data_IF_339973289449
#
_entry.id   IF_339973289449
#
_cell.length_a   1.000
_cell.length_b   1.000
_cell.length_c   1.000
_cell.angle_alpha   90.00
_cell.angle_beta   90.00
_cell.angle_gamma   90.00
#
_symmetry.space_group_name_H-M   'P 1'
#
loop_
_entity.id
_entity.type
_entity.pdbx_description
1 polymer ?
#
# COMPACT_ATOMS: atom_id res chain seq x y z
N UNK A 1 -4.74 -44.99 -28.73
CA UNK A 1 -3.68 -45.80 -27.74
C UNK A 1 -3.12 -45.21 -26.40
N UNK A 2 -3.09 -46.01 -25.92
CA UNK A 2 -2.38 -45.72 -24.55
C UNK A 2 -1.12 -44.79 -24.15
N UNK A 3 -1.10 -43.75 -23.44
CA UNK A 3 -0.23 -43.75 -22.34
C UNK A 3 -0.51 -43.18 -21.21
N UNK A 4 -0.21 -44.03 -19.97
CA UNK A 4 -0.47 -43.59 -18.61
C UNK A 4 1.08 -43.52 -18.05
N UNK A 5 1.28 -42.59 -17.37
CA UNK A 5 2.95 -43.14 -16.35
C UNK A 5 2.15 -41.96 -15.32
N UNK A 6 1.74 -42.39 -14.19
CA UNK A 6 1.94 -41.71 -12.83
C UNK A 6 3.48 -41.66 -12.11
N UNK A 7 3.71 -40.87 -11.53
CA UNK A 7 4.76 -40.91 -10.43
C UNK A 7 4.10 -39.72 -9.56
N UNK A 8 3.56 -40.21 -8.09
CA UNK A 8 3.76 -40.14 -6.77
C UNK A 8 4.82 -39.89 -6.08
N UNK A 9 5.21 -38.54 -5.48
CA UNK A 9 6.29 -38.05 -4.91
C UNK A 9 6.10 -37.75 -3.37
N UNK A 10 6.73 -38.23 -2.54
CA UNK A 10 5.78 -38.01 -1.43
C UNK A 10 6.21 -36.99 -0.40
N UNK A 11 5.21 -37.25 0.79
CA UNK A 11 4.55 -35.88 1.86
C UNK A 11 5.31 -36.51 3.04
N UNK A 12 5.85 -35.37 3.64
CA UNK A 12 5.88 -34.76 4.90
C UNK A 12 7.35 -35.44 5.25
N UNK A 13 7.85 -34.86 6.09
CA UNK A 13 9.46 -35.02 7.28
C UNK A 13 9.49 -33.20 7.59
N UNK A 14 9.80 -32.47 8.56
CA UNK A 14 9.77 -33.15 10.25
C UNK A 14 9.52 -32.17 11.12
N UNK A 15 8.71 -32.66 12.44
CA UNK A 15 9.02 -31.29 13.33
C UNK A 15 9.91 -30.75 14.01
N UNK A 16 9.62 -29.17 14.06
CA UNK A 16 10.64 -28.54 15.22
C UNK A 16 9.55 -27.34 16.00
N UNK A 17 10.22 -27.97 17.16
CA UNK A 17 9.33 -27.09 18.24
C UNK A 17 9.73 -25.93 19.20
N UNK A 18 9.08 -24.42 19.31
CA UNK A 18 9.73 -24.04 20.87
C UNK A 18 10.77 -22.99 20.93
N UNK A 19 10.36 -22.15 21.54
CA UNK A 19 10.97 -21.41 22.52
C UNK A 19 10.21 -19.66 22.51
N UNK A 20 9.33 -19.90 23.33
CA UNK A 20 9.03 -18.29 24.04
C UNK A 20 10.21 -17.58 25.01
N UNK A 21 10.43 -16.58 24.68
CA UNK A 21 11.21 -15.82 25.80
C UNK A 21 10.28 -14.89 26.19
N UNK A 22 9.53 -14.74 27.04
CA UNK A 22 8.58 -13.27 27.65
C UNK A 22 10.09 -12.58 28.79
N UNK A 23 10.89 -11.47 29.05
CA UNK A 23 10.92 -10.81 29.15
C UNK A 23 10.00 -9.48 30.21
N UNK A 24 10.38 -8.95 31.50
CA UNK A 24 10.44 -9.67 32.37
C UNK A 24 11.48 -8.73 33.11
N UNK A 25 10.63 -8.50 34.15
CA UNK A 25 10.80 -7.13 35.13
C UNK A 25 9.90 -5.79 35.00
N UNK A 26 9.64 -5.00 36.20
CA UNK A 26 9.73 -5.56 37.45
C UNK A 26 9.14 -4.57 38.33
N UNK A 27 8.68 -5.01 39.97
CA UNK A 27 8.07 -4.79 40.61
C UNK A 27 8.45 -3.62 41.49
N UNK A 28 7.39 -2.86 42.01
CA UNK A 28 7.16 -1.75 43.07
C UNK A 28 7.95 -0.75 43.53
N UNK A 29 7.41 0.09 44.47
CA UNK A 29 7.69 0.72 45.02
C UNK A 29 6.34 1.48 45.79
N UNK A 30 5.92 1.25 46.93
CA UNK A 30 4.90 2.08 47.60
C UNK A 30 5.60 3.36 48.53
N UNK A 31 5.43 4.56 49.08
CA UNK A 31 4.09 4.59 50.20
C UNK A 31 4.13 6.13 50.01
N UNK A 32 3.11 6.27 50.66
CA UNK A 32 2.92 7.83 51.78
C UNK A 32 2.97 9.10 51.62
N UNK A 33 2.10 9.96 51.62
CA UNK A 33 2.03 10.37 52.46
C UNK A 33 0.51 11.97 52.05
N UNK A 34 -0.55 11.75 53.11
CA UNK A 34 -1.71 12.95 52.62
C UNK A 34 -1.26 14.00 53.66
N UNK A 35 -1.70 15.55 53.34
CA UNK A 35 -2.23 16.39 54.04
C UNK A 35 -2.31 17.79 52.78
N UNK A 36 -3.58 18.35 53.65
CA UNK A 36 -4.08 19.21 52.70
C UNK A 36 -3.44 20.96 52.65
N UNK A 37 -3.57 21.27 51.40
CA UNK A 37 -3.49 22.79 51.76
C UNK A 37 -4.50 23.85 50.86
N UNK A 38 -5.30 24.36 51.74
CA UNK A 38 -6.28 25.53 51.58
C UNK A 38 -5.26 26.16 50.90
N UNK A 39 -5.83 26.90 49.68
CA UNK A 39 -5.30 28.39 49.26
C UNK A 39 -6.62 28.63 47.67
N UNK A 40 -7.57 29.38 48.49
CA UNK A 40 -8.32 30.41 47.03
C UNK A 40 -7.24 30.88 46.88
N UNK A 41 -7.59 31.21 45.42
CA UNK A 41 -7.82 32.61 44.52
C UNK A 41 -7.89 31.98 43.25
N UNK A 42 -9.28 33.34 42.70
CA UNK A 42 -9.58 33.47 41.28
C UNK A 42 -8.64 33.79 40.38
N UNK A 43 -8.79 33.32 39.06
CA UNK A 43 -8.89 34.43 37.55
C UNK A 43 -9.21 33.65 36.29
N UNK A 44 -10.77 33.97 35.83
CA UNK A 44 -11.06 34.11 34.74
C UNK A 44 -10.45 33.11 33.36
N UNK A 45 -11.21 32.38 32.78
CA UNK A 45 -11.27 31.80 31.58
C UNK A 45 -10.93 32.38 29.95
N UNK A 46 -9.89 32.71 29.81
CA UNK A 46 -9.62 33.04 28.28
C UNK A 46 -10.44 32.11 27.60
N UNK A 47 -10.98 31.87 26.63
CA UNK A 47 -11.24 31.25 25.50
C UNK A 47 -9.69 31.05 24.72
N UNK A 48 -10.14 29.49 25.29
CA UNK A 48 -8.87 28.43 24.03
C UNK A 48 -9.52 28.96 22.76
N UNK A 49 -8.92 29.39 21.87
CA UNK A 49 -9.03 29.50 20.43
C UNK A 49 -8.22 27.77 20.04
N UNK A 50 -9.26 27.07 19.93
CA UNK A 50 -8.54 25.76 19.25
C UNK A 50 -9.23 25.68 17.54
N UNK A 51 -7.94 25.84 17.38
CA UNK A 51 -7.76 26.04 15.81
C UNK A 51 -7.95 24.53 15.62
N UNK A 52 -9.05 24.29 14.53
CA UNK A 52 -8.99 22.40 14.43
C UNK A 52 -8.01 22.59 13.91
N UNK A 53 -7.46 20.77 14.51
CA UNK A 53 -6.64 20.34 13.72
C UNK A 53 -6.07 20.51 12.52
N UNK A 54 -5.24 21.04 11.50
CA UNK A 54 -4.72 20.93 10.30
C UNK A 54 -5.19 19.76 9.74
N UNK A 55 -5.86 19.81 8.75
CA UNK A 55 -6.22 18.54 7.60
C UNK A 55 -4.92 17.70 7.27
N UNK A 56 -3.99 16.83 7.47
CA UNK A 56 -3.05 16.26 6.84
C UNK A 56 -3.56 16.62 5.14
N UNK A 57 -2.60 17.12 4.60
CA UNK A 57 -2.60 17.10 3.20
C UNK A 57 -2.41 16.36 2.61
N UNK A 58 -3.34 15.86 1.58
CA UNK A 58 -2.97 14.49 0.71
C UNK A 58 -1.63 14.68 0.24
N UNK A 59 -0.77 13.21 0.66
CA UNK A 59 0.57 13.54 0.36
C UNK A 59 1.18 13.83 -1.07
N UNK A 60 0.01 13.43 -1.95
CA UNK A 60 0.37 13.36 -3.41
C UNK A 60 -0.57 14.57 -4.23
N UNK A 61 -0.56 15.36 -5.09
CA UNK A 61 -1.44 15.91 -5.92
C UNK A 61 -1.39 15.14 -7.45
N UNK A 62 -2.10 14.46 -7.49
CA UNK A 62 -2.23 13.14 -9.05
C UNK A 62 -2.80 14.09 -10.17
N UNK A 63 -1.93 13.63 -11.33
CA UNK A 63 -3.19 14.84 -11.92
C UNK A 63 -4.58 14.54 -12.18
N UNK A 64 -4.82 13.69 -11.98
CA UNK A 64 -6.63 13.50 -12.21
C UNK A 64 -7.30 13.35 -11.05
N UNK A 65 -6.53 13.18 -10.19
CA UNK A 65 -6.87 13.55 -8.78
C UNK A 65 -7.49 11.57 -8.19
N UNK A 66 -8.78 11.82 -7.58
CA UNK A 66 -8.94 10.46 -7.34
C UNK A 66 -9.97 9.99 -8.60
N UNK A 67 -10.23 10.17 -9.92
CA UNK A 67 -10.71 10.16 -10.78
C UNK A 67 -10.42 8.76 -11.62
N UNK A 68 -11.15 7.49 -10.84
CA UNK A 68 -10.53 6.39 -11.61
C UNK A 68 -11.06 5.89 -13.21
N UNK A 69 -11.63 6.79 -13.73
CA UNK A 69 -12.08 6.77 -14.75
C UNK A 69 -11.21 6.96 -15.86
N UNK A 70 -10.31 8.02 -15.51
CA UNK A 70 -9.36 8.47 -16.21
C UNK A 70 -8.62 7.42 -16.56
N UNK A 71 -8.49 6.08 -16.31
CA UNK A 71 -7.41 4.95 -15.91
C UNK A 71 -7.54 4.06 -17.57
N UNK A 72 -8.99 4.66 -17.64
CA UNK A 72 -9.37 3.13 -18.64
C UNK A 72 -8.81 2.80 -20.21
N UNK A 73 -7.88 4.16 -20.35
CA UNK A 73 -7.13 4.08 -21.98
C UNK A 73 -5.52 3.97 -21.35
N UNK A 74 -5.69 3.50 -20.22
CA UNK A 74 -4.39 3.08 -19.54
C UNK A 74 -2.95 4.00 -19.49
N UNK A 75 -3.93 5.72 -19.52
CA UNK A 75 -3.26 6.92 -19.36
C UNK A 75 -3.30 7.19 -18.20
N UNK A 76 -2.93 7.39 -16.83
CA UNK A 76 -3.53 8.40 -15.94
C UNK A 76 -2.93 8.48 -14.59
N UNK A 77 -2.79 9.25 -13.72
CA UNK A 77 -2.22 9.62 -12.62
C UNK A 77 -3.50 10.00 -11.47
N UNK A 78 -3.67 8.67 -10.40
CA UNK A 78 -4.45 9.08 -9.77
C UNK A 78 -3.88 8.69 -8.46
N UNK A 79 -5.02 9.37 -7.10
CA UNK A 79 -4.49 8.82 -5.63
C UNK A 79 -5.54 7.55 -5.51
N UNK A 80 -5.07 6.97 -4.44
CA UNK A 80 -6.25 5.84 -4.09
C UNK A 80 -6.04 5.79 -2.55
N UNK A 81 -6.88 5.62 -1.61
CA UNK A 81 -7.24 6.03 -0.78
C UNK A 81 -8.00 4.46 0.44
N UNK A 82 -8.44 3.67 -0.53
CA UNK A 82 -8.85 2.45 -0.07
C UNK A 82 -8.87 0.93 -1.14
N UNK A 83 -9.51 -0.39 -0.88
CA UNK A 83 -8.91 -1.11 -1.95
C UNK A 83 -10.26 -0.62 -3.04
N UNK A 84 -9.80 -1.04 -3.83
CA UNK A 84 -10.45 -0.75 -5.11
C UNK A 84 -10.10 -1.22 -6.46
N UNK A 85 -11.13 -1.40 -7.15
CA UNK A 85 -10.78 -2.27 -8.51
C UNK A 85 -11.12 -1.18 -9.86
N UNK A 86 -9.99 -1.08 -10.64
CA UNK A 86 -9.51 0.00 -11.64
C UNK A 86 -9.34 -0.97 -13.03
N UNK A 87 -10.40 -0.88 -13.76
CA UNK A 87 -10.36 -1.28 -15.59
C UNK A 87 -9.94 -0.65 -16.45
N UNK A 88 -9.29 -1.24 -17.00
CA UNK A 88 -7.92 -0.56 -18.54
C UNK A 88 -7.77 -1.43 -19.25
N UNK A 89 -7.48 -0.68 -20.64
CA UNK A 89 -7.23 -1.65 -22.05
C UNK A 89 -5.84 -1.81 -21.51
N UNK A 90 -5.34 -3.54 -21.27
CA UNK A 90 -4.18 -3.31 -21.69
C UNK A 90 -3.66 -4.28 -23.09
N UNK A 91 -2.30 -4.50 -22.81
CA UNK A 91 -1.57 -4.55 -24.60
C UNK A 91 -2.50 -6.32 -25.07
N UNK A 92 -2.67 -6.89 -23.87
CA UNK A 92 -3.83 -8.46 -24.13
C UNK A 92 -5.13 -8.21 -24.20
N UNK A 93 -5.35 -6.55 -24.38
CA UNK A 93 -6.88 -6.52 -24.19
C UNK A 93 -7.39 -6.07 -22.49
N UNK A 94 -8.74 -6.29 -21.90
CA UNK A 94 -9.49 -5.70 -20.95
C UNK A 94 -8.31 -6.37 -19.89
N UNK A 95 -7.86 -5.07 -19.14
CA UNK A 95 -7.03 -5.10 -17.33
C UNK A 95 -7.47 -4.96 -16.36
N UNK A 96 -7.45 -5.77 -15.22
CA UNK A 96 -8.02 -5.32 -14.11
C UNK A 96 -6.99 -4.76 -13.00
N UNK A 97 -6.80 -3.99 -12.65
CA UNK A 97 -6.03 -3.25 -11.19
C UNK A 97 -6.58 -3.29 -10.14
N UNK A 98 -6.48 -4.22 -8.99
CA UNK A 98 -7.22 -4.38 -7.69
C UNK A 98 -6.42 -4.25 -6.61
N UNK A 99 -6.56 -3.04 -6.36
CA UNK A 99 -5.58 -2.70 -4.99
C UNK A 99 -5.97 -3.32 -3.72
N UNK A 100 -6.16 -4.11 -3.29
CA UNK A 100 -6.52 -5.11 -1.94
C UNK A 100 -6.27 -4.39 -0.56
N UNK A 101 -5.04 -3.52 -0.52
CA UNK A 101 -4.88 -2.95 0.19
C UNK A 101 -4.18 -1.35 0.66
N UNK A 102 -4.49 -0.27 1.21
CA UNK A 102 -3.77 1.00 1.45
C UNK A 102 -3.89 1.72 2.49
N UNK A 103 -2.44 1.81 3.24
CA UNK A 103 -2.10 2.20 4.45
C UNK A 103 -1.42 3.09 4.64
N UNK A 104 -0.75 3.66 5.82
CA UNK A 104 -0.14 4.88 6.40
C UNK A 104 1.52 3.90 5.37
N UNK A 105 2.03 4.50 4.48
CA UNK A 105 3.58 3.88 4.17
C UNK A 105 3.24 2.20 3.22
N UNK A 106 2.01 1.98 3.04
CA UNK A 106 1.65 0.36 2.70
C UNK A 106 0.53 0.60 1.62
N UNK A 107 0.95 -0.74 0.54
CA UNK A 107 -0.26 -0.44 -0.96
C UNK A 107 0.21 -1.81 -1.07
N UNK A 108 -0.81 -2.44 -1.49
CA UNK A 108 -0.84 -4.20 -2.10
C UNK A 108 -2.05 -4.12 -3.34
N UNK A 109 -1.52 -4.46 -4.21
CA UNK A 109 -2.15 -4.72 -5.50
C UNK A 109 -1.96 -5.90 -6.47
N UNK A 110 -3.17 -6.47 -7.11
CA UNK A 110 -3.20 -7.44 -8.15
C UNK A 110 -3.32 -6.52 -9.20
N UNK A 111 -2.27 -6.88 -10.55
CA UNK A 111 -3.01 -6.83 -12.01
C UNK A 111 -3.33 -8.25 -12.37
N UNK A 112 -4.51 -8.22 -13.57
CA UNK A 112 -4.62 -9.13 -14.37
C UNK A 112 -5.21 -9.14 -15.63
N UNK A 113 -4.77 -9.97 -16.50
CA UNK A 113 -4.95 -9.94 -17.34
C UNK A 113 -5.17 -11.01 -18.59
N UNK A 114 -6.01 -11.42 -19.41
CA UNK A 114 -6.42 -12.47 -19.92
C UNK A 114 -5.04 -13.44 -19.89
N UNK A 115 -3.62 -13.01 -20.49
CA UNK A 115 -2.27 -13.50 -20.44
C UNK A 115 -1.80 -13.73 -18.86
N UNK A 116 -2.24 -13.80 -18.09
CA UNK A 116 -1.56 -13.63 -16.28
C UNK A 116 -2.12 -12.96 -15.42
N UNK A 117 -1.07 -12.95 -14.75
CA UNK A 117 -1.59 -12.18 -13.16
C UNK A 117 -0.63 -11.67 -12.58
N UNK A 118 -0.10 -10.60 -12.46
CA UNK A 118 1.09 -10.07 -11.53
C UNK A 118 0.75 -9.48 -10.35
N UNK A 119 1.14 -9.33 -8.97
CA UNK A 119 0.95 -8.94 -7.92
C UNK A 119 2.35 -7.77 -7.18
N UNK A 120 2.28 -6.82 -6.68
CA UNK A 120 2.69 -5.81 -5.98
C UNK A 120 2.39 -5.62 -4.77
N UNK A 121 3.43 -4.86 -4.35
CA UNK A 121 3.29 -4.30 -2.62
C UNK A 121 5.05 -4.30 -2.38
N UNK A 122 4.28 -2.69 -1.51
CA UNK A 122 5.47 -1.66 -0.84
C UNK A 122 4.99 -1.65 0.11
N UNK A 123 5.87 -1.66 1.28
CA UNK A 123 5.85 -1.24 2.66
C UNK A 123 7.37 -0.11 2.96
N UNK A 124 7.03 1.30 3.75
CA UNK A 124 7.94 2.01 3.85
C UNK A 124 7.76 2.94 3.53
N UNK A 125 8.24 4.39 3.89
CA UNK A 125 8.48 5.95 3.03
C UNK A 125 9.20 5.44 1.92
N UNK A 126 8.58 6.16 0.58
CA UNK A 126 9.32 6.23 -0.51
C UNK A 126 9.38 5.38 -1.29
N UNK A 127 8.61 3.94 -0.87
CA UNK A 127 8.91 2.79 -1.52
C UNK A 127 7.45 2.81 -2.03
N UNK A 128 7.66 1.48 -3.16
CA UNK A 128 6.68 1.09 -4.12
C UNK A 128 7.13 0.26 -5.71
N UNK A 129 6.56 -0.07 -6.23
CA UNK A 129 6.61 -1.29 -7.20
C UNK A 129 6.45 -0.67 -8.99
N UNK A 130 7.04 -1.10 -9.72
CA UNK A 130 7.11 -0.59 -11.21
C UNK A 130 6.55 -2.69 -11.63
N UNK A 131 5.43 -2.17 -12.14
CA UNK A 131 4.90 -3.46 -13.18
C UNK A 131 4.75 -3.01 -14.49
N UNK A 132 5.48 -4.19 -15.37
CA UNK A 132 5.07 -3.63 -16.79
C UNK A 132 4.45 -4.61 -17.51
N UNK A 133 3.43 -4.38 -18.21
CA UNK A 133 2.32 -5.60 -19.23
C UNK A 133 2.66 -5.71 -20.45
N UNK A 134 3.24 -6.69 -20.66
CA UNK A 134 2.86 -6.86 -22.44
C UNK A 134 2.12 -7.98 -22.65
N UNK A 135 1.94 -7.98 -23.87
CA UNK A 135 1.01 -9.23 -24.63
C UNK A 135 1.59 -10.57 -24.16
N UNK A 136 2.94 -10.80 -23.59
CA UNK A 136 3.19 -12.12 -23.51
C UNK A 136 3.34 -12.42 -21.62
N UNK A 137 2.96 -11.06 -21.08
CA UNK A 137 3.15 -11.56 -19.68
C UNK A 137 3.40 -10.43 -19.23
N UNK A 138 3.99 -10.12 -17.65
CA UNK A 138 4.21 -9.42 -16.64
C UNK A 138 5.66 -9.48 -15.90
N UNK A 139 6.21 -8.27 -15.54
CA UNK A 139 7.14 -8.47 -14.67
C UNK A 139 6.99 -7.40 -13.57
N UNK A 140 7.38 -7.72 -12.51
CA UNK A 140 7.05 -6.78 -11.55
C UNK A 140 8.66 -6.62 -10.41
N UNK A 141 8.87 -5.34 -10.04
CA UNK A 141 10.40 -5.08 -9.17
C UNK A 141 9.38 -4.00 -8.01
N UNK A 142 9.75 -3.98 -7.32
CA UNK A 142 9.59 -3.31 -6.17
C UNK A 142 10.81 -2.85 -5.36
N UNK A 143 10.49 -1.75 -4.85
CA UNK A 143 11.64 -0.61 -3.92
C UNK A 143 11.49 0.79 -3.64
N UNK A 144 12.41 1.75 -3.62
CA UNK A 144 12.05 3.16 -3.76
C UNK A 144 12.15 3.72 -5.53
N UNK A 145 11.00 4.36 -4.58
CA UNK A 145 10.12 4.66 -6.19
C UNK A 145 10.08 6.66 -5.77
N UNK A 146 10.05 7.04 -6.72
CA UNK A 146 9.88 8.55 -6.81
C UNK A 146 8.47 9.09 -7.34
N UNK A 147 7.37 9.41 -6.62
CA UNK A 147 6.47 9.48 -6.62
C UNK A 147 5.81 10.83 -7.63
N UNK A 148 7.25 11.96 -7.42
CA UNK A 148 6.92 13.29 -8.62
C UNK A 148 7.58 12.64 -9.94
N UNK A 149 7.83 11.52 -10.48
CA UNK A 149 8.34 10.98 -11.81
C UNK A 149 7.96 10.09 -12.50
N UNK A 150 6.93 10.48 -13.17
CA UNK A 150 6.43 9.59 -14.18
C UNK A 150 7.03 8.22 -14.65
N UNK A 151 6.85 6.95 -14.49
CA UNK A 151 7.51 5.80 -15.33
C UNK A 151 7.57 6.31 -16.45
N UNK A 152 8.44 5.34 -16.93
CA UNK A 152 8.55 6.09 -18.57
C UNK A 152 8.24 4.94 -19.29
N UNK A 153 7.22 5.50 -20.46
CA UNK A 153 6.49 5.03 -21.09
C UNK A 153 7.24 3.76 -22.44
N UNK A 154 7.12 2.20 -22.26
CA UNK A 154 7.65 1.37 -23.03
C UNK A 154 6.62 1.07 -24.68
N UNK A 155 7.19 0.64 -25.51
CA UNK A 155 6.57 0.02 -26.33
C UNK A 155 5.82 -0.90 -26.20
N UNK A 156 4.73 -1.11 -27.00
CA UNK A 156 3.95 -2.11 -26.37
C UNK A 156 3.79 -2.28 -25.31
N UNK A 157 3.31 -1.62 -24.01
CA UNK A 157 3.79 -2.12 -23.17
C UNK A 157 2.24 -0.95 -22.27
N UNK A 158 2.12 -1.71 -20.95
CA UNK A 158 1.45 -0.88 -19.93
C UNK A 158 2.88 -0.71 -19.17
N UNK A 159 2.79 0.36 -18.23
CA UNK A 159 3.90 0.43 -17.08
C UNK A 159 3.10 1.53 -16.40
N UNK A 160 3.43 0.15 -14.73
CA UNK A 160 2.18 0.87 -13.74
C UNK A 160 3.09 1.16 -12.29
N UNK A 161 3.16 2.34 -12.30
CA UNK A 161 4.05 2.82 -10.66
C UNK A 161 3.23 2.21 -9.76
N UNK A 162 2.84 2.05 -8.88
CA UNK A 162 2.43 2.23 -7.55
C UNK A 162 3.03 2.51 -6.58
N UNK A 163 3.13 3.64 -5.87
CA UNK A 163 4.02 3.90 -4.97
C UNK A 163 2.93 4.65 -3.64
N UNK A 164 3.65 3.84 -2.19
CA UNK A 164 3.02 4.20 -1.18
C UNK A 164 3.22 5.66 -0.53
N UNK A 165 2.43 6.35 -0.03
CA UNK A 165 2.25 7.53 0.85
C UNK A 165 2.30 7.24 1.86
N UNK A 166 2.69 8.98 2.83
CA UNK A 166 2.53 9.25 3.78
C UNK A 166 1.19 9.03 4.66
N UNK A 167 0.20 9.24 4.10
CA UNK A 167 -0.90 9.19 4.81
C UNK A 167 -1.26 7.89 4.13
N UNK A 168 -2.63 7.34 4.01
CA UNK A 168 -3.58 6.31 3.96
C UNK A 168 -4.09 6.27 2.89
N UNK A 169 -2.84 6.55 1.84
CA UNK A 169 -2.96 7.51 0.74
C UNK A 169 -1.80 6.42 -0.63
N UNK A 170 -2.06 5.74 -1.99
CA UNK A 170 -1.11 5.17 -2.78
C UNK A 170 -1.23 6.41 -3.91
N UNK A 171 -0.20 6.66 -5.04
CA UNK A 171 0.22 7.33 -5.69
C UNK A 171 -0.17 5.68 -6.87
N UNK A 172 -1.16 5.81 -7.94
CA UNK A 172 -1.20 5.07 -8.83
C UNK A 172 -0.52 5.92 -10.13
N UNK A 173 0.06 5.82 -10.99
CA UNK A 173 0.43 5.85 -12.15
C UNK A 173 0.43 5.39 -13.17
N UNK A 174 -0.45 5.20 -14.36
CA UNK A 174 -0.43 4.13 -15.24
C UNK A 174 0.14 5.19 -16.99
N UNK A 175 0.98 4.30 -17.28
CA UNK A 175 1.48 5.08 -18.70
C UNK A 175 1.27 4.02 -20.05
N UNK A 176 1.06 4.09 -20.91
CA UNK A 176 1.14 3.32 -22.26
C UNK A 176 1.93 4.45 -23.08
N UNK A 177 1.70 4.03 -24.83
CA UNK A 177 2.20 4.57 -25.65
C UNK A 177 1.62 4.00 -27.19
#
# INVERSE_FOLDING_TARGET
MRARSVRTGAVAALLAAAALTACGGGQDNADDTAAPGDGKTKSSPAPATSSPPAKPSPSFTAADGDDLDACKDADCEVTVSEPVTIRFKGPAGPTTLSVTEVARNKVEYTVKSDNGRSSGGATGPGQGCLTVLRSTGSGNTCGGVSPDTAPSPQPDAVVIQMTTGPTSTALLQIVSK
#
